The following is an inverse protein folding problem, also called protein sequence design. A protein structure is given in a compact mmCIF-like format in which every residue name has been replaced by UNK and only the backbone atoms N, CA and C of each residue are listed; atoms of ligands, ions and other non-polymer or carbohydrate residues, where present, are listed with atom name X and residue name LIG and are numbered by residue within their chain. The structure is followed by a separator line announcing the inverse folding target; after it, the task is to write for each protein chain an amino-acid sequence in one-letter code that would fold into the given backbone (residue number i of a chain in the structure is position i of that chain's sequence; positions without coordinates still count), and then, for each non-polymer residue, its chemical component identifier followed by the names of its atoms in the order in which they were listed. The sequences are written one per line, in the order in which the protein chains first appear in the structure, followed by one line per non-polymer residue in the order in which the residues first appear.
data_IF_084867933948
#
_entry.id   IF_084867933948
#
_cell.length_a   1.000
_cell.length_b   1.000
_cell.length_c   1.000
_cell.angle_alpha   90.00
_cell.angle_beta   90.00
_cell.angle_gamma   90.00
#
_symmetry.space_group_name_H-M   'P 1'
#
loop_
_entity.id
_entity.type
_entity.pdbx_description
1 polymer ?
#
# COMPACT_ATOMS: atom_id res chain seq x y z
N UNK A 1 -7.02 -18.80 -22.12
CA UNK A 1 -5.78 -19.95 -21.77
C UNK A 1 -4.13 -19.49 -21.72
N UNK A 2 -4.10 -18.54 -22.77
CA UNK A 2 -2.76 -18.39 -22.84
C UNK A 2 -2.23 -17.19 -21.64
N UNK A 3 -3.04 -16.32 -21.87
CA UNK A 3 -3.23 -14.74 -20.62
C UNK A 3 -3.44 -15.27 -19.36
N UNK A 4 -3.95 -16.27 -18.74
CA UNK A 4 -3.97 -16.53 -17.36
C UNK A 4 -3.13 -17.12 -16.81
N UNK A 5 -2.02 -18.46 -18.00
CA UNK A 5 -0.88 -18.58 -17.40
C UNK A 5 0.25 -17.69 -16.91
N UNK A 6 0.38 -16.63 -18.25
CA UNK A 6 0.90 -15.61 -17.97
C UNK A 6 1.08 -14.86 -16.99
N UNK A 7 -0.20 -14.67 -16.26
CA UNK A 7 -0.66 -13.49 -15.05
C UNK A 7 -0.48 -14.37 -13.59
N UNK A 8 -0.83 -15.98 -13.63
CA UNK A 8 -0.07 -16.66 -12.95
C UNK A 8 1.53 -16.67 -12.72
N UNK A 9 2.13 -16.69 -13.51
CA UNK A 9 3.85 -16.83 -13.51
C UNK A 9 4.13 -15.52 -13.01
N UNK A 10 3.37 -14.20 -13.16
CA UNK A 10 3.64 -13.34 -12.81
C UNK A 10 3.87 -12.82 -11.58
N UNK A 11 2.49 -13.27 -10.92
CA UNK A 11 2.49 -13.41 -9.73
C UNK A 11 3.19 -14.37 -8.87
N UNK A 12 3.65 -15.56 -9.22
CA UNK A 12 4.23 -16.55 -8.82
C UNK A 12 5.74 -15.72 -8.27
N UNK A 13 6.47 -15.35 -10.08
CA UNK A 13 7.52 -14.61 -9.65
C UNK A 13 7.53 -13.08 -9.30
N UNK A 14 7.04 -12.83 -8.42
CA UNK A 14 6.54 -11.65 -7.59
C UNK A 14 6.89 -12.17 -6.26
N UNK A 15 6.35 -13.41 -6.21
CA UNK A 15 5.87 -13.40 -4.69
C UNK A 15 7.74 -14.57 -4.36
N UNK A 16 8.47 -15.00 -5.12
CA UNK A 16 9.58 -15.36 -4.93
C UNK A 16 10.43 -14.04 -5.13
N UNK A 17 10.35 -13.33 -5.44
CA UNK A 17 11.24 -12.36 -5.65
C UNK A 17 10.68 -11.00 -4.29
N UNK A 18 9.82 -11.09 -3.80
CA UNK A 18 9.27 -10.70 -2.93
C UNK A 18 10.19 -11.76 -1.30
N UNK A 19 10.10 -12.65 -1.32
CA UNK A 19 10.95 -13.92 -0.38
C UNK A 19 11.96 -13.78 -0.83
N UNK A 20 13.12 -13.66 -1.75
CA UNK A 20 14.14 -13.45 -1.80
C UNK A 20 14.95 -12.11 -1.18
N UNK A 21 13.99 -10.88 -1.18
CA UNK A 21 14.61 -9.84 -0.74
C UNK A 21 14.22 -10.15 0.77
N UNK A 22 13.02 -10.61 1.20
CA UNK A 22 13.09 -10.92 2.69
C UNK A 22 14.51 -11.68 3.54
N UNK A 23 15.08 -12.98 2.73
CA UNK A 23 15.73 -13.21 3.23
C UNK A 23 17.09 -12.75 3.09
N UNK A 24 17.60 -11.56 2.00
CA UNK A 24 18.51 -11.27 1.72
C UNK A 24 18.64 -10.38 3.28
N UNK A 25 17.57 -9.79 3.48
CA UNK A 25 17.33 -8.38 4.72
C UNK A 25 17.22 -9.43 5.99
N UNK A 26 17.16 -10.23 6.21
CA UNK A 26 16.94 -11.01 7.20
C UNK A 26 18.35 -11.67 7.85
N UNK A 27 19.27 -12.17 6.28
CA UNK A 27 20.76 -12.40 6.80
C UNK A 27 21.39 -11.30 6.57
N UNK A 28 21.46 -10.22 5.85
CA UNK A 28 22.54 -8.99 5.48
C UNK A 28 22.41 -8.55 6.77
N UNK A 29 23.03 -8.86 8.25
CA UNK A 29 23.43 -8.37 9.62
C UNK A 29 24.36 -6.94 9.63
N UNK A 30 25.21 -6.64 8.46
CA UNK A 30 26.01 -5.73 8.38
C UNK A 30 25.12 -4.19 8.00
N UNK A 31 25.06 -4.52 7.09
CA UNK A 31 23.54 -3.52 6.40
C UNK A 31 22.08 -3.37 7.43
N UNK A 32 21.31 -3.91 7.43
CA UNK A 32 20.06 -4.36 7.65
C UNK A 32 20.24 -4.76 9.23
N UNK A 33 20.81 -4.90 9.86
CA UNK A 33 21.23 -5.24 11.45
C UNK A 33 20.42 -6.66 11.35
N UNK A 34 20.27 -7.56 10.69
CA UNK A 34 19.36 -8.78 10.39
C UNK A 34 18.31 -9.20 11.02
N UNK A 35 18.14 -10.13 11.98
CA UNK A 35 17.38 -10.83 12.96
C UNK A 35 16.89 -9.30 14.08
N UNK A 36 17.93 -9.06 13.93
CA UNK A 36 17.66 -7.50 15.27
C UNK A 36 16.82 -6.19 14.60
N UNK A 37 17.20 -6.19 13.40
CA UNK A 37 16.73 -5.22 12.59
C UNK A 37 17.70 -3.82 12.73
N UNK A 38 16.86 -2.57 12.26
CA UNK A 38 17.66 -1.51 12.95
C UNK A 38 16.99 -0.31 13.63
N UNK A 39 17.77 0.29 14.46
CA UNK A 39 17.08 0.79 15.61
C UNK A 39 17.49 2.52 14.87
N UNK A 40 16.73 3.47 15.11
CA UNK A 40 17.71 4.91 14.17
C UNK A 40 16.80 5.86 15.39
N UNK A 41 17.72 7.00 15.58
CA UNK A 41 17.30 8.55 15.73
C UNK A 41 16.40 9.04 14.86
N UNK A 42 16.29 9.66 15.25
CA UNK A 42 15.04 10.49 14.11
C UNK A 42 16.45 11.66 13.70
N UNK A 43 16.61 11.68 12.80
CA UNK A 43 17.28 12.51 11.96
C UNK A 43 16.64 13.76 12.26
N UNK A 44 17.21 14.60 12.64
CA UNK A 44 16.84 16.06 12.43
C UNK A 44 16.19 16.79 11.10
N UNK A 45 15.18 17.58 10.74
CA UNK A 45 14.59 18.16 9.67
C UNK A 45 16.01 18.95 8.90
N UNK A 46 16.73 18.53 8.52
CA UNK A 46 17.96 19.82 8.47
C UNK A 46 18.00 20.03 6.59
N UNK A 47 16.96 20.62 5.74
CA UNK A 47 17.97 21.03 4.69
C UNK A 47 19.18 21.81 4.59
N UNK A 48 20.33 21.18 4.16
CA UNK A 48 21.84 22.16 4.62
C UNK A 48 21.39 23.48 3.60
N UNK A 49 21.73 24.51 4.37
CA UNK A 49 21.77 25.82 4.23
C UNK A 49 20.05 26.94 4.50
N UNK A 50 19.08 26.10 4.68
CA UNK A 50 18.09 27.12 5.35
C UNK A 50 17.19 26.31 6.36
N UNK A 51 16.75 25.76 6.93
CA UNK A 51 16.46 25.41 8.13
C UNK A 51 16.55 23.97 9.31
N UNK A 52 17.00 24.03 10.06
CA UNK A 52 17.30 23.03 11.02
C UNK A 52 16.06 22.51 12.31
N UNK A 53 14.64 22.07 11.86
CA UNK A 53 13.67 21.63 13.04
C UNK A 53 13.81 20.36 13.58
N UNK A 54 14.11 20.04 15.28
CA UNK A 54 14.28 18.85 15.62
C UNK A 54 12.93 18.22 15.43
N UNK A 55 12.71 17.16 14.88
CA UNK A 55 11.47 16.27 15.22
C UNK A 55 11.01 16.29 16.67
N UNK A 56 10.25 17.07 16.84
CA UNK A 56 9.19 16.77 17.47
C UNK A 56 8.18 15.81 17.43
N UNK A 57 7.09 15.24 18.25
CA UNK A 57 6.26 14.17 17.91
C UNK A 57 5.44 15.00 16.85
N UNK A 58 5.41 16.24 17.37
CA UNK A 58 4.14 17.26 16.56
C UNK A 58 4.43 17.58 14.92
N UNK A 59 5.69 17.43 14.79
CA UNK A 59 6.24 18.36 13.72
C UNK A 59 6.55 16.82 12.81
N UNK A 60 6.63 15.27 13.52
CA UNK A 60 6.68 14.24 12.45
C UNK A 60 5.07 14.40 11.88
N UNK A 61 4.19 14.35 12.77
CA UNK A 61 2.65 14.28 12.35
C UNK A 61 2.38 15.41 11.37
N UNK A 62 2.49 16.67 11.58
CA UNK A 62 2.80 17.20 9.99
C UNK A 62 3.50 16.77 8.84
N UNK A 63 4.47 16.48 8.86
CA UNK A 63 5.60 16.20 8.06
C UNK A 63 4.80 14.89 7.24
N UNK A 64 4.68 14.17 8.13
CA UNK A 64 4.00 12.72 7.40
C UNK A 64 2.23 13.01 6.66
N UNK A 65 1.69 14.27 7.22
CA UNK A 65 0.55 14.49 7.10
C UNK A 65 0.57 15.25 5.65
N UNK A 66 1.41 16.17 5.66
CA UNK A 66 2.41 16.79 4.36
C UNK A 66 2.68 15.69 2.86
N UNK A 67 3.24 15.15 3.95
CA UNK A 67 4.24 13.71 2.51
C UNK A 67 2.92 13.13 2.00
N UNK A 68 1.92 12.54 2.49
CA UNK A 68 0.52 11.46 2.24
C UNK A 68 -0.33 12.56 1.75
N UNK A 69 -0.86 13.89 2.61
CA UNK A 69 -1.57 14.86 1.21
C UNK A 69 -0.60 14.90 -0.42
N UNK A 70 0.56 15.15 0.36
CA UNK A 70 1.40 15.83 -1.33
C UNK A 70 1.03 14.28 -2.49
N UNK A 71 1.42 12.83 -1.64
CA UNK A 71 1.16 11.51 -2.34
C UNK A 71 -0.12 10.98 -2.92
N UNK A 72 -0.75 11.76 -2.17
CA UNK A 72 -2.39 11.64 -3.04
C UNK A 72 -3.03 12.71 -3.72
N UNK A 73 -2.26 13.80 -3.80
CA UNK A 73 -2.57 14.85 -4.63
C UNK A 73 -1.98 14.16 -6.25
N UNK A 74 -0.79 13.67 -6.16
CA UNK A 74 0.12 13.75 -6.97
C UNK A 74 -0.69 12.31 -7.94
N UNK A 75 -1.49 10.70 -7.34
CA UNK A 75 -1.53 10.05 -7.54
C UNK A 75 -2.82 10.25 -8.46
N UNK A 76 -3.95 11.23 -8.03
CA UNK A 76 -5.17 12.32 -8.33
C UNK A 76 -4.60 12.55 -9.68
N UNK A 77 -3.58 13.50 -9.48
CA UNK A 77 -3.68 14.00 -10.67
C UNK A 77 -2.82 13.22 -11.93
N UNK A 78 -2.13 11.90 -11.76
CA UNK A 78 -1.58 11.23 -12.65
C UNK A 78 -3.08 9.71 -12.92
N UNK A 79 -3.87 9.54 -12.29
CA UNK A 79 -4.77 8.51 -12.18
C UNK A 79 -6.29 9.76 -13.56
N UNK A 80 -5.73 10.60 -13.12
CA UNK A 80 -6.76 11.96 -13.99
C UNK A 80 -6.52 12.38 -15.52
N UNK A 81 -4.80 12.02 -15.34
CA UNK A 81 -4.56 12.35 -16.66
C UNK A 81 -4.31 11.64 -17.77
N UNK A 82 -4.03 11.71 -19.19
CA UNK A 82 -4.05 10.69 -20.40
C UNK A 82 -3.14 9.11 -20.01
N UNK A 83 -2.51 9.49 -19.38
CA UNK A 83 -1.53 8.18 -18.65
C UNK A 83 -2.70 7.26 -18.17
N UNK A 84 -3.21 7.78 -17.05
CA UNK A 84 -4.59 6.93 -15.75
C UNK A 84 -5.52 6.59 -17.15
N UNK A 85 -5.79 7.56 -18.18
CA UNK A 85 -6.98 6.83 -19.07
C UNK A 85 -6.21 5.66 -19.92
N UNK A 86 -5.22 5.73 -20.21
CA UNK A 86 -4.71 4.26 -20.90
C UNK A 86 -4.78 3.22 -19.98
N UNK A 87 -4.09 3.75 -18.81
CA UNK A 87 -4.29 2.24 -17.88
C UNK A 87 -5.96 1.74 -17.75
N UNK A 88 -6.56 2.59 -17.85
CA UNK A 88 -8.04 1.90 -17.99
C UNK A 88 -8.15 1.15 -19.24
N UNK A 89 -7.92 1.90 -19.97
CA UNK A 89 -8.10 1.40 -21.24
C UNK A 89 -7.53 -0.22 -21.38
N UNK A 90 -6.19 0.17 -20.30
CA UNK A 90 -5.74 -1.62 -20.49
C UNK A 90 -6.59 -2.63 -19.82
N UNK A 91 -6.95 -1.98 -18.96
CA UNK A 91 -7.91 -2.55 -17.54
C UNK A 91 -9.22 -3.40 -18.53
N UNK A 92 -9.41 -2.13 -19.48
CA UNK A 92 -10.72 -3.22 -20.11
C UNK A 92 -10.31 -4.27 -20.78
N UNK A 93 -9.66 -3.72 -22.16
CA UNK A 93 -9.40 -4.71 -23.01
C UNK A 93 -8.10 -4.15 -23.39
N UNK A 94 -6.31 -5.33 -23.35
CA UNK A 94 -5.04 -4.88 -23.21
C UNK A 94 -4.91 -5.19 -25.14
N UNK A 95 -6.01 -6.09 -25.68
CA UNK A 95 -5.55 -6.19 -27.32
C UNK A 95 -6.08 -4.95 -28.10
N UNK A 96 -7.36 -4.22 -27.64
CA UNK A 96 -7.91 -3.56 -28.31
C UNK A 96 -7.01 -2.50 -28.10
N UNK A 97 -6.39 -2.19 -26.81
CA UNK A 97 -5.66 -0.92 -26.54
C UNK A 97 -4.05 -0.59 -27.62
N UNK A 98 -3.69 -1.98 -27.30
CA UNK A 98 -2.58 -2.72 -28.06
C UNK A 98 -2.47 -2.52 -29.60
N UNK A 99 -4.02 -2.48 -30.60
CA UNK A 99 -4.16 -2.41 -31.87
C UNK A 99 -4.41 -0.81 -32.09
N UNK A 100 -4.88 0.21 -30.93
CA UNK A 100 -5.20 1.40 -31.58
C UNK A 100 -3.04 1.90 -31.40
N UNK A 101 -2.18 1.04 -31.47
CA UNK A 101 -0.79 1.53 -31.50
C UNK A 101 -0.17 2.32 -29.45
N UNK A 102 -1.22 2.12 -28.63
CA UNK A 102 -0.24 2.26 -27.59
C UNK A 102 0.81 0.94 -26.99
N UNK A 103 1.40 1.25 -26.64
CA UNK A 103 3.03 0.29 -26.02
C UNK A 103 2.35 0.14 -24.72
N UNK A 104 1.22 -0.86 -24.54
CA UNK A 104 0.94 -1.61 -23.30
C UNK A 104 1.83 -1.69 -22.44
N UNK A 105 2.96 -2.48 -22.75
CA UNK A 105 4.22 -2.87 -21.72
C UNK A 105 4.81 -1.56 -21.46
N UNK A 106 5.10 -0.67 -21.77
CA UNK A 106 5.67 0.24 -21.20
C UNK A 106 4.72 1.12 -20.22
N UNK A 107 3.61 1.35 -20.41
CA UNK A 107 2.40 1.84 -19.55
C UNK A 107 2.69 0.83 -18.37
N UNK A 108 2.36 -0.48 -18.70
CA UNK A 108 2.52 -1.29 -17.10
C UNK A 108 3.84 -1.40 -16.79
N UNK A 109 5.07 -1.49 -17.06
CA UNK A 109 6.14 -0.84 -16.38
C UNK A 109 6.19 0.31 -15.52
N UNK A 110 6.08 1.68 -15.85
CA UNK A 110 5.75 3.00 -15.11
C UNK A 110 4.74 2.63 -14.36
N UNK A 111 3.93 1.85 -14.48
CA UNK A 111 2.54 1.84 -13.63
C UNK A 111 3.29 1.00 -12.21
N UNK A 112 3.87 -0.23 -12.32
CA UNK A 112 5.02 -0.77 -11.25
C UNK A 112 5.81 0.35 -11.12
N UNK A 113 6.85 1.00 -11.21
CA UNK A 113 7.56 1.76 -10.72
C UNK A 113 7.29 2.71 -10.12
N UNK A 114 6.02 3.76 -10.75
CA UNK A 114 5.32 4.72 -9.67
C UNK A 114 4.82 3.98 -8.10
N UNK A 115 4.09 2.66 -8.43
CA UNK A 115 3.45 1.75 -7.54
C UNK A 115 4.93 2.22 -6.31
N UNK A 116 5.95 1.21 -7.08
CA UNK A 116 6.89 0.99 -6.48
C UNK A 116 7.29 2.70 -5.20
N UNK A 117 7.80 3.46 -6.10
CA UNK A 117 7.64 4.86 -5.21
C UNK A 117 7.14 4.79 -4.05
N UNK A 118 5.94 4.82 -4.43
CA UNK A 118 4.79 5.03 -3.71
C UNK A 118 4.79 4.11 -2.07
N UNK A 119 4.99 3.10 -2.37
CA UNK A 119 4.85 2.16 -1.62
C UNK A 119 6.37 1.98 -0.73
N UNK A 120 7.82 2.23 -1.51
CA UNK A 120 9.10 2.86 -0.88
C UNK A 120 9.01 3.98 -0.05
N UNK A 121 8.49 4.99 -0.56
CA UNK A 121 8.19 5.70 0.30
C UNK A 121 7.02 6.06 1.79
N UNK A 122 6.04 5.12 1.46
CA UNK A 122 5.44 4.74 2.76
C UNK A 122 6.03 3.41 3.77
N UNK A 123 6.63 2.76 3.67
CA UNK A 123 8.04 2.19 3.88
C UNK A 123 9.08 2.93 5.28
N UNK A 124 9.22 3.83 4.46
CA UNK A 124 10.21 4.99 4.76
C UNK A 124 9.45 5.34 6.12
N UNK A 125 8.51 6.47 5.85
CA UNK A 125 7.31 6.82 6.29
C UNK A 125 7.21 5.94 7.54
N UNK A 126 6.86 4.58 7.73
CA UNK A 126 6.11 3.61 8.68
C UNK A 126 7.69 3.25 9.28
N UNK A 127 8.81 3.25 9.16
CA UNK A 127 9.98 3.19 9.83
C UNK A 127 10.41 4.35 10.64
N UNK A 128 10.25 5.85 9.87
CA UNK A 128 10.23 6.80 10.35
C UNK A 128 9.38 7.01 11.96
N UNK A 129 8.06 6.61 11.99
CA UNK A 129 7.30 6.42 12.90
C UNK A 129 7.87 5.73 13.60
N UNK A 130 7.79 4.78 13.78
CA UNK A 130 8.32 3.29 14.66
C UNK A 130 9.49 3.49 15.65
N UNK A 131 10.41 4.31 15.02
CA UNK A 131 12.21 4.51 14.90
C UNK A 131 12.59 2.90 14.93
N UNK A 132 11.77 2.20 14.54
CA UNK A 132 12.31 0.94 14.17
C UNK A 132 12.16 0.40 12.65
N UNK A 133 13.12 0.02 12.37
CA UNK A 133 12.97 -0.92 10.95
C UNK A 133 13.27 -2.82 11.09
N UNK A 134 12.11 -3.18 11.16
CA UNK A 134 11.98 -4.76 11.63
C UNK A 134 12.15 -5.79 10.14
N UNK A 135 13.03 -6.91 9.99
CA UNK A 135 12.62 -7.45 8.57
C UNK A 135 11.34 -8.02 7.91
N UNK A 136 10.31 -8.28 9.81
CA UNK A 136 8.98 -8.63 9.38
C UNK A 136 8.34 -7.47 8.80
N UNK A 137 8.61 -6.64 8.63
CA UNK A 137 7.92 -5.13 7.64
C UNK A 137 7.70 -5.65 6.20
N UNK A 138 8.55 -6.57 5.80
CA UNK A 138 8.87 -6.53 4.18
C UNK A 138 8.55 -8.30 4.01
N UNK A 139 7.89 -8.85 5.56
CA UNK A 139 7.01 -10.52 5.16
C UNK A 139 6.10 -9.54 4.05
N UNK A 140 5.56 -11.04 3.08
CA UNK A 140 4.80 -10.87 2.19
C UNK A 140 3.09 -10.81 3.00
N UNK A 141 3.10 -11.49 4.34
CA UNK A 141 1.70 -11.29 4.56
C UNK A 141 1.20 -9.79 4.87
N UNK A 142 2.10 -8.29 5.46
CA UNK A 142 2.05 -7.41 5.11
C UNK A 142 1.94 -6.47 4.04
N UNK A 143 2.10 -7.23 2.79
CA UNK A 143 1.46 -6.59 1.40
C UNK A 143 0.06 -7.00 0.97
N UNK A 144 -0.25 -8.15 2.19
CA UNK A 144 -1.61 -8.94 2.38
C UNK A 144 -2.28 -7.69 2.54
N UNK A 145 -2.48 -7.22 3.69
CA UNK A 145 -2.83 -6.19 4.39
C UNK A 145 -3.35 -5.17 3.67
N UNK A 146 -2.20 -4.44 3.10
CA UNK A 146 -3.17 -3.69 1.85
C UNK A 146 -3.76 -4.06 1.25
N UNK A 147 -3.90 -5.39 0.55
CA UNK A 147 -4.90 -5.91 -0.22
C UNK A 147 -6.38 -5.51 0.48
N UNK A 148 -6.36 -6.02 1.55
CA UNK A 148 -7.39 -5.95 2.39
C UNK A 148 -7.99 -4.68 2.58
N UNK A 149 -6.96 -3.16 2.99
CA UNK A 149 -7.54 -1.91 2.97
C UNK A 149 -8.23 -1.70 1.86
N UNK A 150 -7.34 -2.47 0.42
CA UNK A 150 -8.37 -1.80 -1.17
C UNK A 150 -9.89 -2.30 -0.69
N UNK A 151 -9.89 -3.59 -0.75
CA UNK A 151 -11.12 -4.15 -0.62
C UNK A 151 -11.99 -3.82 0.71
N UNK A 152 -12.08 -3.54 1.77
CA UNK A 152 -12.45 -3.34 2.68
C UNK A 152 -13.24 -1.25 2.65
N UNK A 153 -12.11 -0.86 1.93
CA UNK A 153 -12.74 0.03 1.35
C UNK A 153 -13.25 1.00 0.65
N UNK A 154 -13.05 0.34 -0.73
CA UNK A 154 -14.22 0.13 -2.22
C UNK A 154 -12.74 0.31 -3.07
N UNK A 155 -12.89 -0.98 -3.86
CA UNK A 155 -12.13 -1.20 -4.86
C UNK A 155 -12.23 -0.06 -6.15
N UNK A 156 -11.12 0.79 -6.47
CA UNK A 156 -11.36 1.72 -7.70
C UNK A 156 -11.04 2.91 -7.57
N UNK A 157 -11.11 3.22 -6.14
CA UNK A 157 -11.41 4.75 -5.29
C UNK A 157 -10.03 4.70 -5.17
N UNK A 158 -9.29 6.06 -4.86
CA UNK A 158 -8.14 6.47 -4.06
C UNK A 158 -8.21 6.26 -2.72
N UNK A 159 -9.48 7.17 -2.56
CA UNK A 159 -9.94 7.11 -0.78
C UNK A 159 -10.27 5.93 -0.07
N UNK A 160 -10.93 4.96 -0.83
CA UNK A 160 -11.13 3.55 -0.30
C UNK A 160 -10.25 3.20 0.50
N UNK A 161 -8.86 2.82 0.41
CA UNK A 161 -7.79 2.01 0.91
C UNK A 161 -7.58 3.21 2.49
N UNK A 162 -7.42 4.33 2.21
CA UNK A 162 -7.56 5.46 3.50
C UNK A 162 -7.95 4.95 4.36
N UNK A 163 -9.86 5.20 4.23
CA UNK A 163 -10.91 4.77 4.89
C UNK A 163 -11.04 3.01 5.00
N UNK A 164 -10.45 2.30 4.46
CA UNK A 164 -10.32 0.96 4.82
C UNK A 164 -9.06 0.20 5.31
N UNK A 165 -8.17 1.56 5.64
CA UNK A 165 -7.23 0.79 6.46
C UNK A 165 -7.66 1.46 8.15
N UNK A 166 -8.14 2.30 8.22
CA UNK A 166 -8.53 3.40 8.95
C UNK A 166 -9.69 2.45 9.77
N UNK A 167 -10.56 2.08 9.17
CA UNK A 167 -11.73 1.02 9.67
C UNK A 167 -10.95 -0.85 10.25
N UNK A 168 -9.86 -0.91 9.17
CA UNK A 168 -9.51 -2.39 10.18
C UNK A 168 -8.56 -1.47 10.77
N UNK A 169 -7.68 -0.87 11.46
CA UNK A 169 -6.89 -0.20 11.76
C UNK A 169 -8.38 -0.11 13.77
N UNK A 170 -9.14 0.59 13.35
CA UNK A 170 -9.72 0.55 14.64
C UNK A 170 -10.60 -0.82 15.14
N UNK A 171 -10.95 -1.76 14.42
CA UNK A 171 -11.50 -3.05 14.24
C UNK A 171 -10.37 -3.56 15.10
N UNK A 172 -9.06 -3.80 14.61
CA UNK A 172 -7.91 -4.59 15.14
C UNK A 172 -7.78 -3.84 16.37
N UNK A 173 -7.90 -3.07 16.63
CA UNK A 173 -7.21 -2.06 18.33
C UNK A 173 -8.61 -2.70 19.14
N UNK A 174 -9.86 -2.38 18.93
CA UNK A 174 -10.92 -3.15 19.39
C UNK A 174 -11.07 -4.21 19.81
N UNK A 175 -11.08 -5.35 18.92
CA UNK A 175 -10.80 -6.44 19.22
C UNK A 175 -9.13 -6.74 19.99
N UNK A 176 -8.29 -6.49 19.65
CA UNK A 176 -6.85 -6.93 20.60
C UNK A 176 -7.23 -6.54 21.59
N UNK A 177 -8.22 -5.17 22.31
CA UNK A 177 -8.53 -5.39 23.67
C UNK A 177 -9.49 -6.63 24.51
N UNK A 178 -10.46 -7.00 23.76
CA UNK A 178 -11.05 -8.39 23.84
C UNK A 178 -10.34 -9.65 24.20
N UNK A 179 -9.55 -10.09 22.74
CA UNK A 179 -8.96 -10.79 22.42
C UNK A 179 -7.64 -10.73 22.10
N UNK A 180 -6.18 -11.04 23.26
CA UNK A 180 -5.20 -10.51 22.95
C UNK A 180 -4.42 -11.44 22.50
N UNK A 181 -5.19 -12.42 21.97
CA UNK A 181 -4.14 -14.02 21.02
C UNK A 181 -4.40 -14.10 20.18
N UNK A 182 -6.03 -14.17 19.77
CA UNK A 182 -6.57 -13.93 18.88
C UNK A 182 -7.37 -13.70 17.87
N UNK A 183 -7.19 -12.13 18.33
CA UNK A 183 -7.66 -11.04 17.30
C UNK A 183 -8.10 -10.74 16.02
N UNK A 184 -6.68 -11.08 15.46
CA UNK A 184 -6.95 -11.72 13.38
C UNK A 184 -7.92 -12.70 13.53
N UNK A 185 -8.34 -13.76 14.52
CA UNK A 185 -9.26 -14.64 13.88
C UNK A 185 -11.08 -13.48 13.75
N UNK A 186 -11.39 -12.62 14.69
CA UNK A 186 -12.77 -12.18 14.32
C UNK A 186 -12.86 -10.57 13.07
N UNK A 187 -11.36 -10.65 13.35
CA UNK A 187 -11.37 -9.32 12.34
C UNK A 187 -11.15 -10.14 10.82
N UNK A 188 -10.45 -11.58 10.22
CA UNK A 188 -10.79 -11.84 9.20
C UNK A 188 -12.45 -12.62 9.03
N UNK A 189 -13.05 -12.84 9.91
CA UNK A 189 -14.28 -13.07 10.07
C UNK A 189 -15.34 -12.12 9.40
N UNK A 190 -14.97 -10.82 9.62
CA UNK A 190 -15.44 -9.20 9.54
C UNK A 190 -15.19 -9.32 8.23
N UNK A 191 -13.93 -9.25 8.05
CA UNK A 191 -13.55 -9.28 6.11
C UNK A 191 -14.18 -10.12 5.41
N UNK A 192 -14.53 -11.43 5.77
CA UNK A 192 -15.30 -11.97 4.80
C UNK A 192 -16.51 -11.67 4.91
N UNK A 193 -16.95 -11.49 5.38
CA UNK A 193 -18.39 -10.86 5.88
C UNK A 193 -18.60 -9.93 5.03
N UNK A 194 -18.49 -8.84 5.13
CA UNK A 194 -17.85 -7.54 4.10
C UNK A 194 -17.53 -7.55 2.75
N UNK A 195 -16.72 -8.10 2.35
CA UNK A 195 -16.62 -9.27 1.15
C UNK A 195 -17.53 -9.87 0.53
N UNK A 196 -18.76 -10.58 1.16
CA UNK A 196 -20.03 -10.91 0.75
C UNK A 196 -20.98 -9.75 0.76
N UNK A 197 -21.20 -9.11 1.86
CA UNK A 197 -22.11 -8.37 1.39
C UNK A 197 -22.26 -7.36 1.80
N UNK A 198 -21.08 -6.76 1.46
CA UNK A 198 -20.55 -5.28 0.46
C UNK A 198 -19.49 -5.38 -0.15
N UNK A 199 -19.62 -5.49 -1.35
CA UNK A 199 -18.66 -6.21 -2.73
C UNK A 199 -18.12 -5.04 -2.87
N UNK A 200 -18.71 -3.98 -2.81
CA UNK A 200 -18.18 -2.56 -3.10
C UNK A 200 -17.78 -1.42 -2.11
N UNK A 201 -17.46 -2.83 -0.55
CA UNK A 201 -16.33 -1.88 0.13
C UNK A 201 -17.37 -0.75 0.92
N UNK A 202 -16.54 -0.34 1.68
CA UNK A 202 -17.75 1.06 2.81
C UNK A 202 -17.65 1.84 1.72
N UNK A 203 -17.17 2.56 0.99
CA UNK A 203 -17.24 4.42 0.13
C UNK A 203 -18.44 3.48 -0.82
N UNK A 204 -18.33 2.51 -1.25
CA UNK A 204 -19.55 2.02 -2.67
C UNK A 204 -20.65 1.50 -1.60
N UNK A 205 -20.70 1.35 -0.60
CA UNK A 205 -22.29 0.78 -0.03
C UNK A 205 -22.68 2.59 0.39
N UNK A 206 -21.64 3.38 1.16
CA UNK A 206 -22.35 4.32 1.39
C UNK A 206 -22.69 5.67 0.37
N UNK A 207 -21.93 5.51 -1.07
CA UNK A 207 -22.82 5.98 -2.39
C UNK A 207 -23.93 5.54 -2.69
N UNK A 208 -23.87 4.09 -2.50
CA UNK A 208 -25.58 3.54 -3.15
C UNK A 208 -26.75 4.18 -2.09
N UNK A 209 -26.13 4.52 -1.02
CA UNK A 209 -27.38 5.29 0.11
C UNK A 209 -27.70 5.93 -0.17
N UNK A 210 -26.78 7.11 -0.45
CA UNK A 210 -26.55 7.95 -0.50
C UNK A 210 -27.32 8.52 -1.83
N UNK A 211 -27.18 7.78 -2.41
CA UNK A 211 -28.36 8.07 -3.93
C UNK A 211 -29.23 7.50 -3.72
N UNK A 212 -29.97 7.10 -2.76
CA UNK A 212 -31.20 6.93 -2.89
C UNK A 212 -32.09 7.84 -2.08
#
# INVERSE_FOLDING_TARGET
MAGELRDIYFAITTLIFSQIFYVIIFTWTEVTGGENGLSFRRPPLAIPGLFSVPFSPETLHWFVLAVVTASYLILRRITRSPFGMVLQSIRENETRTRAIGYAVERYKIVAVMLSALFAGLAGVLYALQNRFAAPDFVYFLVSGETVIFNVMGGIGTLVGPIVGAGFFLLLREAFSRFFTEYYLIPVGVIFIAMVIFMPQGLLGFMRRWLNQ
#
